data_IF_854748199433
#
_entry.id   IF_854748199433
#
_cell.length_a   1.000
_cell.length_b   1.000
_cell.length_c   1.000
_cell.angle_alpha   90.00
_cell.angle_beta   90.00
_cell.angle_gamma   90.00
#
_symmetry.space_group_name_H-M   'P 1'
#
loop_
_entity.id
_entity.type
_entity.pdbx_description
1 polymer ?
#
# COMPACT_ATOMS: atom_id res chain seq x y z
N UNK A 1 41.66 12.58 39.15
CA UNK A 1 41.02 11.78 38.78
C UNK A 1 41.34 11.73 37.06
N UNK A 2 41.51 10.56 36.87
CA UNK A 2 41.60 10.06 35.75
C UNK A 2 39.99 9.92 34.92
N UNK A 3 39.58 10.62 33.88
CA UNK A 3 38.64 10.27 33.15
C UNK A 3 39.03 9.50 32.46
N UNK A 4 39.11 7.90 32.62
CA UNK A 4 39.17 6.58 31.37
C UNK A 4 38.32 7.41 29.91
N UNK A 5 38.82 8.26 28.95
CA UNK A 5 37.86 8.25 28.02
C UNK A 5 37.78 6.82 27.11
N UNK A 6 36.61 6.15 27.74
CA UNK A 6 36.07 5.24 26.79
C UNK A 6 35.62 5.53 25.45
N UNK A 7 36.58 5.67 24.38
CA UNK A 7 36.45 5.24 23.77
C UNK A 7 35.76 4.00 23.17
N UNK A 8 34.64 4.19 22.58
CA UNK A 8 34.04 2.89 22.02
C UNK A 8 35.06 2.63 20.56
N UNK A 9 36.25 1.43 20.63
CA UNK A 9 36.23 1.54 19.72
C UNK A 9 34.99 0.97 18.53
N UNK A 10 34.35 1.54 17.93
CA UNK A 10 33.10 1.01 16.59
C UNK A 10 34.22 0.43 15.47
N UNK A 11 34.54 -0.79 15.66
CA UNK A 11 35.04 -1.82 14.43
C UNK A 11 34.63 -1.13 13.19
N UNK A 12 35.79 -0.30 12.93
CA UNK A 12 35.58 0.52 11.30
C UNK A 12 34.96 -0.70 10.34
N UNK A 13 34.66 -2.08 10.38
CA UNK A 13 34.40 -3.11 9.39
C UNK A 13 33.00 -3.25 10.01
N UNK A 14 32.51 -2.94 11.09
CA UNK A 14 30.84 -2.84 11.60
C UNK A 14 30.20 -1.69 11.46
N UNK A 15 30.94 -0.58 11.46
CA UNK A 15 30.73 0.61 10.58
C UNK A 15 30.31 0.63 9.16
N UNK A 16 30.83 -0.05 8.47
CA UNK A 16 31.40 0.27 6.71
C UNK A 16 29.71 -0.73 6.65
N UNK A 17 29.67 -2.08 7.10
CA UNK A 17 28.84 -2.94 7.06
C UNK A 17 27.60 -2.52 7.23
N UNK A 18 27.04 -1.86 8.50
CA UNK A 18 26.02 -1.22 8.86
C UNK A 18 25.32 0.20 7.79
N UNK A 19 26.52 0.84 7.11
CA UNK A 19 26.13 1.47 5.98
C UNK A 19 25.53 1.40 4.87
N UNK A 20 26.50 0.21 4.55
CA UNK A 20 25.52 -0.04 3.36
C UNK A 20 24.17 -1.51 4.00
N UNK A 21 24.34 -1.67 4.95
CA UNK A 21 22.78 -2.76 4.90
C UNK A 21 21.63 -1.34 5.21
N UNK A 22 21.67 -0.17 5.36
CA UNK A 22 21.06 0.93 5.51
C UNK A 22 20.90 1.17 4.17
N UNK A 23 21.36 1.80 3.60
CA UNK A 23 21.50 2.74 2.17
C UNK A 23 20.80 1.33 1.01
N UNK A 24 20.98 0.28 1.18
CA UNK A 24 20.41 -0.93 1.00
C UNK A 24 18.75 -1.42 0.64
N UNK A 25 18.59 -0.97 2.34
CA UNK A 25 17.22 -0.81 2.83
C UNK A 25 16.26 0.21 1.96
N UNK A 26 17.02 1.80 2.33
CA UNK A 26 16.15 2.77 1.60
C UNK A 26 16.48 2.58 -0.42
N UNK A 27 17.46 2.11 -1.07
CA UNK A 27 16.93 1.70 -2.31
C UNK A 27 15.52 0.34 -2.17
N UNK A 28 16.01 -0.29 -1.57
CA UNK A 28 14.57 -1.42 -1.66
C UNK A 28 13.27 -0.98 -1.20
N UNK A 29 13.04 -0.17 -0.39
CA UNK A 29 12.00 0.91 -0.37
C UNK A 29 11.33 1.42 -1.87
N UNK A 30 12.35 2.27 -2.78
CA UNK A 30 12.62 3.02 -3.12
C UNK A 30 12.10 2.05 -5.12
N UNK A 31 12.63 0.77 -4.93
CA UNK A 31 12.31 -0.10 -5.75
C UNK A 31 11.16 -1.24 -5.69
N UNK A 32 10.84 -1.38 -4.68
CA UNK A 32 9.25 -1.67 -4.29
C UNK A 32 7.77 -0.78 -4.56
N UNK A 33 8.54 0.13 -4.27
CA UNK A 33 7.62 1.61 -4.33
C UNK A 33 7.61 1.50 -5.68
N UNK A 34 8.76 1.92 -6.57
CA UNK A 34 8.39 2.14 -8.50
C UNK A 34 7.43 0.79 -8.66
N UNK A 35 7.69 -0.17 -8.66
CA UNK A 35 7.35 -1.53 -9.20
C UNK A 35 6.21 -1.77 -8.66
N UNK A 36 5.36 -1.57 -7.49
CA UNK A 36 4.19 -1.91 -7.50
C UNK A 36 3.32 -0.76 -7.72
N UNK A 37 3.64 0.13 -7.47
CA UNK A 37 3.33 1.62 -7.98
C UNK A 37 2.79 1.78 -9.57
N UNK A 38 3.95 1.05 -10.38
CA UNK A 38 4.04 1.24 -11.75
C UNK A 38 2.67 -0.41 -12.07
N UNK A 39 2.75 -1.34 -11.51
CA UNK A 39 2.00 -2.48 -11.88
C UNK A 39 0.76 -2.16 -11.56
N UNK A 40 0.26 -1.66 -10.20
CA UNK A 40 -0.96 -1.07 -9.77
C UNK A 40 -1.16 -0.14 -10.92
N UNK A 41 -0.82 0.97 -10.94
CA UNK A 41 -1.48 1.69 -12.50
C UNK A 41 -1.14 1.15 -13.84
N UNK A 42 -0.94 0.36 -13.94
CA UNK A 42 -0.99 -0.64 -15.10
C UNK A 42 -2.10 -1.05 -15.49
N UNK A 43 -2.54 -1.81 -13.88
CA UNK A 43 -3.79 -2.72 -14.68
C UNK A 43 -4.89 -1.83 -14.34
N UNK A 44 -4.41 -0.67 -13.68
CA UNK A 44 -5.94 0.41 -13.28
C UNK A 44 -6.15 1.11 -14.87
N UNK A 45 -5.12 1.51 -15.30
CA UNK A 45 -5.43 2.22 -16.68
C UNK A 45 -5.56 0.84 -17.33
N UNK A 46 -5.64 -0.23 -17.60
CA UNK A 46 -5.80 -0.95 -18.69
C UNK A 46 -7.44 -1.49 -18.27
N UNK A 47 -7.91 -1.84 -17.27
CA UNK A 47 -8.88 -2.48 -16.90
C UNK A 47 -10.01 -0.73 -17.56
N UNK A 48 -9.28 0.03 -16.94
CA UNK A 48 -10.00 1.76 -17.53
C UNK A 48 -9.92 1.67 -19.39
N UNK A 49 -9.28 0.79 -19.57
CA UNK A 49 -9.66 1.01 -21.62
C UNK A 49 -9.11 2.22 -21.85
N UNK A 50 -8.19 3.59 -21.27
CA UNK A 50 -7.65 4.67 -21.45
C UNK A 50 -6.77 4.85 -22.53
N UNK A 51 -5.95 4.15 -22.89
CA UNK A 51 -4.76 4.12 -23.61
C UNK A 51 -4.71 2.54 -25.03
N UNK A 52 -4.27 2.63 -25.35
CA UNK A 52 -3.47 1.39 -26.17
C UNK A 52 -2.09 0.79 -25.93
N UNK A 53 -1.56 -0.41 -25.84
CA UNK A 53 -1.02 -1.00 -25.35
C UNK A 53 0.76 -0.13 -24.80
N UNK A 54 1.29 0.68 -26.01
CA UNK A 54 2.59 1.41 -26.12
C UNK A 54 2.44 2.48 -24.87
N UNK A 55 1.44 3.02 -25.15
CA UNK A 55 0.92 4.46 -24.47
C UNK A 55 0.44 4.13 -23.18
N UNK A 56 -0.21 2.94 -22.20
CA UNK A 56 0.16 2.21 -21.42
C UNK A 56 1.07 1.81 -20.21
N UNK A 57 2.15 1.30 -21.36
CA UNK A 57 3.52 0.39 -20.59
C UNK A 57 4.47 2.16 -20.31
N UNK A 58 4.42 3.06 -21.50
CA UNK A 58 4.86 4.21 -20.94
C UNK A 58 4.44 5.17 -19.88
N UNK A 59 3.16 5.23 -20.31
CA UNK A 59 2.49 6.05 -18.71
C UNK A 59 2.84 5.31 -17.34
N UNK A 60 2.98 4.02 -17.27
CA UNK A 60 3.10 2.70 -16.42
C UNK A 60 4.61 3.13 -15.74
N UNK A 61 5.40 3.31 -16.50
CA UNK A 61 6.70 3.40 -16.10
C UNK A 61 7.40 4.56 -15.41
N UNK A 62 6.49 6.09 -16.11
CA UNK A 62 6.53 7.12 -15.74
C UNK A 62 6.22 7.31 -14.45
N UNK A 63 5.01 6.84 -14.08
CA UNK A 63 4.51 6.94 -12.71
C UNK A 63 4.94 5.50 -11.85
N UNK A 64 5.22 4.73 -12.21
CA UNK A 64 6.71 3.82 -11.41
C UNK A 64 7.33 4.82 -11.00
N UNK A 65 7.81 5.14 -11.89
CA UNK A 65 9.89 5.95 -11.55
C UNK A 65 9.25 7.04 -10.95
N UNK A 66 8.09 8.16 -10.55
CA UNK A 66 7.92 9.25 -9.69
C UNK A 66 7.69 7.99 -8.20
N UNK A 67 7.12 6.97 -8.50
CA UNK A 67 6.90 6.58 -6.91
C UNK A 67 8.25 5.97 -6.25
N UNK A 68 8.88 5.74 -7.13
CA UNK A 68 10.21 5.09 -7.15
C UNK A 68 11.18 6.39 -6.11
N UNK A 69 11.46 7.54 -6.98
CA UNK A 69 11.41 9.02 -6.58
C UNK A 69 11.38 9.18 -5.24
N UNK A 70 9.80 9.23 -5.22
CA UNK A 70 9.04 9.33 -3.50
C UNK A 70 8.09 8.77 -3.69
N UNK A 71 8.84 7.54 -2.62
CA UNK A 71 7.47 6.56 -1.80
C UNK A 71 6.23 7.49 -1.62
N UNK A 72 6.07 8.45 -1.04
CA UNK A 72 5.21 9.21 -0.61
C UNK A 72 4.03 9.22 -1.42
N UNK A 73 4.60 9.87 -3.05
CA UNK A 73 3.69 10.31 -3.95
C UNK A 73 3.53 8.66 -4.26
N UNK A 74 4.01 7.62 -4.57
CA UNK A 74 3.31 6.38 -5.14
C UNK A 74 2.10 5.82 -4.27
N UNK A 75 2.39 6.03 -2.67
CA UNK A 75 0.94 5.50 -1.80
C UNK A 75 0.39 6.70 -2.41
N UNK A 76 0.13 8.08 -2.38
CA UNK A 76 -0.75 8.91 -3.03
C UNK A 76 -1.40 8.73 -4.51
N UNK A 77 -0.73 8.47 -5.77
CA UNK A 77 -1.11 8.11 -6.49
C UNK A 77 -2.00 6.76 -6.48
N UNK A 78 -1.28 6.09 -6.07
CA UNK A 78 -2.43 4.59 -5.48
C UNK A 78 -3.11 4.57 -5.09
N UNK A 79 -3.61 5.18 -3.85
CA UNK A 79 -4.66 5.87 -3.27
C UNK A 79 -5.40 6.53 -3.73
N UNK A 80 -5.34 7.33 -4.92
CA UNK A 80 -6.63 8.22 -6.00
C UNK A 80 -6.92 7.25 -7.28
N UNK A 81 -5.51 6.62 -7.40
CA UNK A 81 -6.52 5.25 -8.41
C UNK A 81 -7.32 4.51 -8.26
N UNK A 82 -7.19 3.69 -6.80
CA UNK A 82 -8.34 2.99 -6.15
C UNK A 82 -9.56 3.95 -5.78
N UNK A 83 -9.29 5.23 -5.50
CA UNK A 83 -10.50 6.07 -4.92
C UNK A 83 -11.31 6.14 -6.49
N UNK A 84 -10.56 6.33 -7.66
CA UNK A 84 -11.29 6.47 -9.04
C UNK A 84 -11.85 4.98 -9.59
N UNK A 85 -11.15 3.85 -9.19
CA UNK A 85 -11.74 2.67 -9.55
C UNK A 85 -13.13 2.02 -8.85
N UNK A 86 -13.20 3.00 -7.72
CA UNK A 86 -14.22 2.33 -6.69
C UNK A 86 -15.43 3.19 -7.43
N UNK A 87 -15.30 4.90 -7.06
CA UNK A 87 -16.25 5.74 -7.60
C UNK A 87 -16.54 4.99 -9.03
N UNK A 88 -15.62 4.84 -10.12
CA UNK A 88 -16.17 4.29 -11.18
C UNK A 88 -17.20 3.19 -11.29
N UNK A 89 -16.87 2.43 -10.85
CA UNK A 89 -17.50 1.26 -10.24
C UNK A 89 -18.67 1.09 -9.79
N UNK A 90 -18.94 2.12 -8.36
CA UNK A 90 -20.33 2.27 -8.02
C UNK A 90 -21.37 3.56 -9.15
N UNK A 91 -20.42 3.97 -10.16
CA UNK A 91 -21.20 5.06 -10.99
C UNK A 91 -21.92 3.89 -11.97
N UNK A 92 -21.19 3.01 -12.36
CA UNK A 92 -21.83 2.69 -13.75
C UNK A 92 -22.78 1.30 -12.93
N UNK A 93 -22.30 1.27 -11.81
CA UNK A 93 -23.45 0.17 -11.49
C UNK A 93 -24.59 0.81 -10.69
N UNK A 94 -24.81 1.74 -10.00
CA UNK A 94 -25.72 2.27 -8.86
C UNK A 94 -26.00 3.63 -9.45
N UNK A 95 -25.37 4.28 -10.18
CA UNK A 95 -25.35 5.48 -10.55
C UNK A 95 -24.79 6.62 -10.10
N UNK A 96 -25.17 8.20 -10.17
CA UNK A 96 -23.93 8.99 -9.34
C UNK A 96 -23.98 9.70 -8.14
N UNK A 97 -25.50 9.53 -8.00
CA UNK A 97 -25.91 9.58 -6.53
C UNK A 97 -24.90 8.42 -5.64
N UNK A 98 -24.99 7.35 -5.97
CA UNK A 98 -24.80 6.20 -5.21
C UNK A 98 -22.96 5.88 -5.31
N UNK A 99 -22.73 7.19 -6.19
CA UNK A 99 -21.05 6.95 -5.88
C UNK A 99 -20.67 7.79 -5.30
N UNK A 100 -21.00 9.27 -4.99
CA UNK A 100 -20.88 10.39 -3.95
C UNK A 100 -20.50 9.90 -2.65
N UNK A 101 -20.92 9.21 -2.03
CA UNK A 101 -20.94 8.47 -0.20
C UNK A 101 -19.83 7.53 -0.23
N UNK A 102 -19.63 6.86 -1.55
CA UNK A 102 -18.52 5.98 -1.69
C UNK A 102 -17.19 6.71 -1.75
N UNK A 103 -17.44 7.53 -2.73
CA UNK A 103 -15.87 8.25 -3.12
C UNK A 103 -15.54 9.21 -1.71
N UNK A 104 -16.69 9.70 -0.79
CA UNK A 104 -16.34 10.71 -0.17
C UNK A 104 -15.89 9.62 1.81
N UNK A 105 -16.36 8.33 1.56
CA UNK A 105 -15.78 7.44 2.62
C UNK A 105 -14.63 6.98 2.35
N UNK A 106 -14.03 6.77 0.85
CA UNK A 106 -12.70 6.03 1.07
C UNK A 106 -11.89 7.37 0.78
N UNK A 107 -12.23 8.47 0.69
CA UNK A 107 -11.32 9.82 0.25
C UNK A 107 -11.05 10.28 1.72
N UNK A 108 -12.01 9.50 2.57
CA UNK A 108 -11.61 10.68 3.96
C UNK A 108 -10.45 9.48 4.39
N UNK A 109 -10.61 8.72 4.24
CA UNK A 109 -10.14 7.13 5.08
C UNK A 109 -8.60 7.01 4.54
N UNK A 110 -8.49 7.39 2.93
CA UNK A 110 -7.28 7.22 2.67
C UNK A 110 -6.32 8.48 2.99
N UNK A 111 -7.25 9.67 3.36
CA UNK A 111 -6.50 11.10 3.63
C UNK A 111 -6.25 11.26 5.13
N UNK A 112 -7.05 10.54 5.81
CA UNK A 112 -6.18 10.38 7.45
C UNK A 112 -5.44 9.07 7.06
N UNK A 113 -5.14 7.65 6.42
CA UNK A 113 -4.18 6.91 6.21
C UNK A 113 -2.95 7.82 6.27
N UNK A 114 -2.94 8.66 4.91
CA UNK A 114 -1.55 9.15 4.26
C UNK A 114 -1.39 10.22 4.81
N UNK A 115 -1.78 11.41 5.38
CA UNK A 115 -1.47 12.42 6.52
C UNK A 115 -1.28 11.33 7.95
N UNK A 116 -1.56 10.58 8.65
CA UNK A 116 -1.15 9.86 9.76
C UNK A 116 0.31 8.90 9.25
N UNK A 117 0.62 8.30 8.32
CA UNK A 117 1.77 7.65 8.05
C UNK A 117 2.21 7.71 6.26
N UNK A 118 1.30 7.72 5.63
CA UNK A 118 2.16 8.04 4.16
C UNK A 118 3.12 8.72 3.97
N UNK A 119 2.55 9.82 4.34
CA UNK A 119 3.42 11.12 4.11
C UNK A 119 4.64 11.46 5.02
N UNK A 120 4.90 10.77 6.13
CA UNK A 120 6.04 10.90 6.99
C UNK A 120 6.85 9.56 6.52
N UNK A 121 6.50 8.63 6.47
CA UNK A 121 7.09 7.19 6.84
C UNK A 121 7.29 6.85 4.79
N UNK A 122 8.14 6.54 4.21
CA UNK A 122 8.00 5.89 2.91
C UNK A 122 7.93 4.49 2.81
N UNK A 123 8.71 4.02 4.31
CA UNK A 123 8.31 2.67 3.85
C UNK A 123 7.13 1.95 4.32
N UNK A 124 6.03 2.60 5.27
CA UNK A 124 4.58 2.82 4.99
C UNK A 124 3.61 3.20 3.99
N UNK A 125 4.50 4.20 3.01
CA UNK A 125 4.18 4.15 1.40
C UNK A 125 4.23 2.90 0.83
N UNK A 126 5.13 2.29 0.45
CA UNK A 126 5.52 1.58 0.17
C UNK A 126 4.94 0.11 0.11
N UNK A 127 4.67 -0.30 1.60
CA UNK A 127 4.13 -1.36 1.87
C UNK A 127 2.50 -1.08 1.63
N UNK A 128 2.09 -0.12 1.89
CA UNK A 128 0.30 0.21 1.27
C UNK A 128 0.38 -0.30 -0.28
N UNK A 129 1.16 0.14 -1.17
CA UNK A 129 1.32 0.21 -2.55
C UNK A 129 1.51 -1.21 -3.17
N UNK A 130 2.39 -1.90 -2.35
CA UNK A 130 2.90 -3.42 -2.25
C UNK A 130 1.66 -4.31 -2.06
N UNK A 131 1.14 -3.74 -0.72
CA UNK A 131 -0.26 -4.67 -0.66
C UNK A 131 -1.39 -4.80 -1.54
N UNK A 132 -1.78 -3.46 -2.42
CA UNK A 132 -2.50 -2.66 -3.38
C UNK A 132 -2.56 -3.79 -4.46
N UNK A 133 -1.11 -3.71 -5.04
CA UNK A 133 -0.66 -4.40 -6.23
C UNK A 133 -0.54 -5.72 -6.16
N UNK A 134 -0.17 -6.34 -4.93
CA UNK A 134 -0.32 -7.75 -4.89
C UNK A 134 -1.65 -8.68 -5.25
N UNK A 135 -2.57 -7.50 -4.16
CA UNK A 135 -3.73 -8.34 -3.88
C UNK A 135 -4.35 -8.22 -5.36
N UNK A 136 -4.07 -7.29 -5.87
CA UNK A 136 -4.83 -6.74 -7.51
C UNK A 136 -4.40 -7.86 -8.13
N UNK A 137 -3.27 -8.17 -8.37
CA UNK A 137 -2.65 -9.10 -9.19
C UNK A 137 -2.72 -10.43 -9.17
N UNK A 138 -2.39 -10.90 -7.65
CA UNK A 138 -2.74 -12.44 -7.88
C UNK A 138 -4.14 -12.57 -7.25
N UNK A 139 -5.17 -11.91 -7.18
CA UNK A 139 -6.64 -12.28 -6.42
C UNK A 139 -6.74 -12.45 -5.38
N UNK A 140 -5.48 -12.46 -4.66
CA UNK A 140 -4.94 -13.59 -3.33
C UNK A 140 -4.89 -12.43 -1.86
N UNK A 141 -5.70 -11.65 -1.48
CA UNK A 141 -5.45 -10.99 -0.56
C UNK A 141 -4.75 -11.44 0.60
N UNK A 142 -4.86 -12.59 0.85
CA UNK A 142 -4.03 -12.99 2.23
C UNK A 142 -2.44 -13.49 1.87
N UNK A 143 -2.24 -13.67 0.62
CA UNK A 143 -0.75 -14.13 0.64
C UNK A 143 -0.02 -12.69 0.02
N UNK A 144 -0.78 -11.79 -0.34
CA UNK A 144 -0.56 -10.46 -0.55
C UNK A 144 -0.32 -9.79 0.86
N UNK A 145 -1.37 -9.59 1.98
CA UNK A 145 -1.01 -9.52 3.36
C UNK A 145 -0.01 -9.93 4.14
N UNK A 146 0.28 -11.52 4.02
CA UNK A 146 1.07 -12.01 4.25
C UNK A 146 2.49 -11.55 4.27
N UNK A 147 2.95 -11.41 3.07
CA UNK A 147 4.47 -10.91 1.88
C UNK A 147 4.24 -9.89 2.64
N UNK A 148 3.64 -8.57 2.24
CA UNK A 148 3.72 -7.29 2.78
C UNK A 148 3.93 -7.35 4.61
N UNK A 149 3.21 -7.90 5.04
CA UNK A 149 3.57 -8.10 6.17
C UNK A 149 5.24 -8.49 7.29
N UNK A 150 5.76 -9.24 5.93
CA UNK A 150 6.94 -9.91 6.17
C UNK A 150 7.76 -8.54 5.78
N UNK A 151 7.85 -8.53 4.90
CA UNK A 151 8.55 -6.99 4.25
C UNK A 151 8.31 -6.03 5.14
N UNK A 152 7.09 -5.70 5.79
CA UNK A 152 7.36 -4.09 6.44
C UNK A 152 7.64 -4.73 7.69
N UNK A 153 7.70 -5.94 8.24
CA UNK A 153 8.07 -5.85 9.77
C UNK A 153 9.95 -5.38 9.78
N UNK A 154 10.57 -6.02 8.51
CA UNK A 154 12.08 -5.23 8.24
C UNK A 154 11.93 -3.52 8.54
N UNK A 155 11.11 -2.64 8.57
CA UNK A 155 11.38 -1.35 7.76
C UNK A 155 10.39 -0.71 9.47
N UNK A 156 9.33 -1.25 9.59
CA UNK A 156 8.22 -0.13 10.43
C UNK A 156 8.34 -0.82 11.71
N UNK A 157 7.81 0.25 12.59
CA UNK A 157 7.42 0.29 13.90
C UNK A 157 6.37 -0.47 14.30
N UNK A 158 5.83 -1.62 15.16
CA UNK A 158 4.80 -2.40 15.00
C UNK A 158 3.06 -1.52 15.26
N UNK A 159 3.17 -0.30 15.24
CA UNK A 159 1.73 -0.11 15.16
C UNK A 159 1.63 0.79 13.14
N UNK A 160 2.46 1.13 12.81
CA UNK A 160 3.12 1.12 11.53
C UNK A 160 3.39 0.65 10.23
N UNK A 161 3.69 -0.56 10.89
CA UNK A 161 3.50 -2.11 10.37
C UNK A 161 1.98 -2.71 9.84
N UNK A 162 1.34 -2.61 11.38
CA UNK A 162 0.10 -2.91 11.27
C UNK A 162 -1.16 -1.99 10.94
N UNK A 163 -0.89 -0.64 10.71
CA UNK A 163 -1.55 0.38 9.94
C UNK A 163 -1.40 -0.25 8.18
N UNK A 164 -0.19 0.06 7.74
CA UNK A 164 0.32 0.20 6.66
C UNK A 164 -0.59 -1.23 5.55
N UNK A 165 0.02 -2.86 6.59
CA UNK A 165 -0.31 -4.10 6.01
C UNK A 165 -1.86 -4.15 6.17
N UNK A 166 -2.84 -3.72 7.28
CA UNK A 166 -3.63 -3.86 7.51
C UNK A 166 -4.81 -2.90 6.21
N UNK A 167 -4.71 -1.32 6.47
CA UNK A 167 -4.96 -1.09 5.74
C UNK A 167 -4.85 -1.37 3.88
N UNK A 168 -3.96 -1.75 3.71
CA UNK A 168 -3.77 -2.13 2.24
C UNK A 168 -4.34 -3.72 2.46
N UNK A 169 -4.49 -4.80 2.49
CA UNK A 169 -5.32 -5.67 2.60
C UNK A 169 -6.76 -5.54 2.53
N UNK A 170 -6.99 -4.31 3.24
CA UNK A 170 -8.90 -4.09 3.23
C UNK A 170 -8.41 -3.29 1.45
N UNK A 171 -8.05 -2.69 1.21
CA UNK A 171 -8.31 -1.91 0.14
C UNK A 171 -8.13 -2.27 -1.11
N UNK A 172 -6.68 -3.77 -0.61
CA UNK A 172 -7.22 -4.52 -2.05
C UNK A 172 -7.79 -5.69 -2.49
N UNK A 173 -8.63 -6.33 -0.82
CA UNK A 173 -9.80 -6.72 -1.30
C UNK A 173 -11.10 -6.39 -2.02
N UNK A 174 -11.15 -4.78 -1.17
CA UNK A 174 -12.16 -3.92 -1.72
C UNK A 174 -12.18 -3.86 -3.63
N UNK A 175 -10.77 -4.14 -4.08
CA UNK A 175 -10.24 -3.04 -5.15
C UNK A 175 -10.58 -4.58 -6.22
N UNK A 176 -10.16 -6.02 -5.54
CA UNK A 176 -10.18 -7.27 -6.21
C UNK A 176 -11.50 -7.60 -6.60
N UNK A 177 -12.99 -7.14 -5.93
CA UNK A 177 -14.14 -7.19 -6.03
C UNK A 177 -14.24 -6.19 -7.05
N UNK A 178 -13.94 -5.26 -7.33
CA UNK A 178 -14.43 -4.07 -7.52
C UNK A 178 -14.15 -4.32 -9.54
N UNK A 179 -12.56 -5.49 -9.82
CA UNK A 179 -11.95 -5.45 -10.92
C UNK A 179 -12.91 -6.76 -10.72
N UNK A 180 -12.97 -7.62 -9.96
CA UNK A 180 -13.83 -9.06 -10.55
C UNK A 180 -15.03 -9.13 -11.16
N UNK A 181 -15.71 -8.25 -10.08
CA UNK A 181 -17.32 -8.20 -10.10
C UNK A 181 -18.12 -7.14 -10.75
N UNK A 182 -17.33 -6.24 -11.82
CA UNK A 182 -17.68 -4.92 -12.48
C UNK A 182 -17.90 -4.03 -11.26
N UNK A 183 -17.82 -4.11 -10.02
CA UNK A 183 -17.32 -3.05 -9.00
C UNK A 183 -18.57 -2.54 -8.77
N UNK A 184 -19.32 -3.66 -7.95
CA UNK A 184 -20.88 -3.10 -7.40
C UNK A 184 -21.14 -2.99 -6.29
N UNK A 185 -19.61 -1.72 -5.96
CA UNK A 185 -19.71 -1.13 -4.22
C UNK A 185 -20.40 0.11 -4.57
N UNK A 186 -21.82 -0.16 -3.85
CA UNK A 186 -22.79 1.10 -3.87
C UNK A 186 -22.77 1.08 -2.21
N UNK A 187 -23.65 1.94 -1.56
CA UNK A 187 -23.50 2.14 -0.12
C UNK A 187 -24.01 1.10 0.57
N UNK A 188 -24.69 0.63 -0.03
CA UNK A 188 -25.25 -0.63 0.78
C UNK A 188 -24.24 -1.89 0.64
N UNK A 189 -23.74 -1.68 -0.40
CA UNK A 189 -22.93 -3.18 -0.37
C UNK A 189 -21.68 -3.02 0.35
N UNK A 190 -21.09 -1.50 0.35
CA UNK A 190 -20.07 -1.14 0.94
C UNK A 190 -20.05 -1.39 2.86
N UNK A 191 -21.27 -0.99 3.12
CA UNK A 191 -22.27 -1.42 4.93
C UNK A 191 -22.09 -3.04 4.74
N UNK A 192 -22.62 -3.90 4.03
CA UNK A 192 -22.84 -5.50 4.21
C UNK A 192 -21.29 -6.19 3.95
N UNK A 193 -20.28 -5.42 3.21
CA UNK A 193 -18.90 -5.60 3.25
C UNK A 193 -17.94 -4.96 4.66
N UNK A 194 -18.40 -4.18 5.27
CA UNK A 194 -18.14 -3.85 6.15
C UNK A 194 -18.75 -4.38 7.74
N UNK A 195 -20.27 -4.60 7.05
CA UNK A 195 -21.12 -5.90 8.05
C UNK A 195 -20.25 -7.30 8.51
N UNK A 196 -19.10 -7.77 7.07
CA UNK A 196 -18.95 -9.32 7.11
C UNK A 196 -17.49 -9.41 8.37
N UNK A 197 -18.32 -10.28 9.49
CA UNK A 197 -16.94 -10.54 10.32
C UNK A 197 -16.01 -11.23 9.84
N UNK A 198 -16.17 -12.05 8.83
CA UNK A 198 -14.93 -12.47 7.96
C UNK A 198 -13.99 -11.49 7.44
N UNK A 199 -14.16 -10.64 6.98
CA UNK A 199 -13.48 -9.54 6.47
C UNK A 199 -12.62 -8.42 7.64
N UNK A 200 -13.37 -8.08 8.87
CA UNK A 200 -12.36 -7.77 10.24
C UNK A 200 -11.58 -8.65 11.05
N UNK A 201 -12.12 -10.28 10.49
CA UNK A 201 -11.44 -11.30 11.59
C UNK A 201 -10.08 -10.55 10.69
N UNK A 202 -9.92 -10.99 9.28
CA UNK A 202 -9.22 -11.13 8.47
C UNK A 202 -7.79 -9.63 8.26
N UNK A 203 -8.32 -8.69 8.51
CA UNK A 203 -7.67 -7.58 9.02
C UNK A 203 -7.16 -7.34 10.29
N UNK A 204 -7.94 -8.03 11.23
CA UNK A 204 -7.14 -8.12 12.60
C UNK A 204 -6.13 -8.61 12.30
N UNK A 205 -6.08 -9.99 12.15
CA UNK A 205 -5.14 -11.06 11.71
C UNK A 205 -4.21 -10.71 11.03
N UNK A 206 -4.25 -10.29 10.14
CA UNK A 206 -3.33 -9.65 9.31
C UNK A 206 -2.63 -8.20 10.21
N UNK A 207 -3.12 -7.45 10.62
CA UNK A 207 -2.61 -6.13 11.62
C UNK A 207 -1.72 -7.00 12.87
N UNK A 208 -2.21 -7.60 13.30
CA UNK A 208 -1.78 -8.50 14.29
C UNK A 208 0.08 -9.00 13.89
N UNK A 209 -0.83 -9.85 13.34
CA UNK A 209 0.86 -10.85 12.25
C UNK A 209 1.85 -9.21 12.24
N UNK A 210 1.28 -8.39 11.33
CA UNK A 210 2.66 -7.36 11.11
C UNK A 210 2.80 -6.74 12.57
N UNK A 211 2.39 -6.66 13.14
CA UNK A 211 2.57 -6.16 14.31
C UNK A 211 3.73 -6.73 15.35
N UNK A 212 3.36 -7.94 15.27
CA UNK A 212 4.19 -9.17 16.06
C UNK A 212 5.13 -9.36 15.60
N UNK A 213 5.26 -9.47 14.01
CA UNK A 213 6.69 -9.50 13.50
C UNK A 213 7.45 -8.55 13.43
N UNK A 214 6.88 -7.28 13.80
CA UNK A 214 7.88 -6.01 13.86
C UNK A 214 8.45 -5.52 14.99
N UNK A 215 7.55 -6.14 15.77
CA UNK A 215 8.47 -6.57 17.46
C UNK A 215 9.50 -7.51 17.74
N UNK A 216 9.55 -8.10 16.99
CA UNK A 216 10.86 -9.20 17.50
C UNK A 216 11.89 -9.32 16.73
#
# INVERSE_FOLDING_TARGET
SHYEDDTIEVDPALGWAGTRWSHARDYAIHAISALTCGAFSFLLMQTAGVAALPGLVIAAIAIGAAAGLAPQIGSAISAVGFLVLMANATMQAQGVLSMLPVAVIFAAAMSGWWIAWGRTEAAASAALTCALALGCLTGNTFLAAGVTAGVASFWLGPASAAAATGMGALFARLATVALSAGGVLGLGNVAAALGDPLLWAAFVLVAATAAASSAL
#
